data_IF_974136024884
#
_entry.id   IF_974136024884
#
_cell.length_a   1.000
_cell.length_b   1.000
_cell.length_c   1.000
_cell.angle_alpha   90.00
_cell.angle_beta   90.00
_cell.angle_gamma   90.00
#
_symmetry.space_group_name_H-M   'P 1'
#
loop_
_entity.id
_entity.type
_entity.pdbx_description
1 polymer ?
#
# COMPACT_ATOMS: atom_id res chain seq x y z
N UNK A 1 19.50 14.99 7.30
CA UNK A 1 17.87 14.53 8.05
C UNK A 1 18.06 13.05 8.22
N UNK A 2 18.12 12.47 9.38
CA UNK A 2 17.95 10.90 9.49
C UNK A 2 16.53 10.59 8.91
N UNK A 3 16.42 10.03 7.99
CA UNK A 3 14.90 9.59 6.72
C UNK A 3 14.45 8.52 7.89
N UNK A 4 13.93 8.68 8.99
CA UNK A 4 13.11 7.67 9.89
C UNK A 4 11.63 7.57 8.95
N UNK A 5 11.65 6.77 7.69
CA UNK A 5 10.74 6.33 7.31
C UNK A 5 10.64 4.77 8.44
N UNK A 6 9.22 4.53 8.88
CA UNK A 6 8.76 3.50 9.37
C UNK A 6 9.05 1.95 8.98
N UNK A 7 9.73 1.18 8.95
CA UNK A 7 10.06 -0.14 8.06
C UNK A 7 8.41 -0.81 8.83
N UNK A 8 8.00 -0.60 7.11
CA UNK A 8 7.10 -1.23 6.36
C UNK A 8 6.37 -2.95 7.45
N UNK A 9 5.69 -3.51 7.17
CA UNK A 9 5.74 -4.80 7.83
C UNK A 9 5.57 -5.41 6.65
N UNK A 10 6.00 -7.10 7.17
CA UNK A 10 5.80 -7.91 5.59
C UNK A 10 4.30 -8.16 4.79
N UNK A 11 3.57 -7.83 5.78
CA UNK A 11 1.95 -7.46 5.02
C UNK A 11 1.96 -6.59 4.18
N UNK A 12 2.51 -5.37 4.00
CA UNK A 12 3.15 -4.00 2.91
C UNK A 12 3.36 -4.86 1.95
N UNK A 13 4.79 -5.69 2.15
CA UNK A 13 5.64 -5.85 1.01
C UNK A 13 4.20 -7.32 0.02
N UNK A 14 3.96 -7.95 0.87
CA UNK A 14 2.97 -9.04 -0.15
C UNK A 14 1.93 -8.30 -0.49
N UNK A 15 1.66 -7.38 0.01
CA UNK A 15 0.68 -6.21 -1.20
C UNK A 15 1.38 -6.17 -2.36
N UNK A 16 2.64 -5.35 -2.41
CA UNK A 16 3.38 -4.65 -3.37
C UNK A 16 3.81 -6.21 -4.36
N UNK A 17 3.90 -7.68 -3.79
CA UNK A 17 4.28 -8.73 -4.59
C UNK A 17 3.32 -8.72 -5.13
N UNK A 18 1.71 -9.32 -4.74
CA UNK A 18 0.49 -9.20 -5.48
C UNK A 18 0.61 -8.29 -6.21
N UNK A 19 0.60 -6.97 -6.09
CA UNK A 19 0.12 -5.75 -6.99
C UNK A 19 0.79 -6.19 -8.57
N UNK A 20 2.46 -6.70 -8.03
CA UNK A 20 3.59 -6.77 -8.87
C UNK A 20 3.26 -7.47 -9.98
N UNK A 21 2.31 -9.41 -9.24
CA UNK A 21 2.13 -9.78 -10.19
C UNK A 21 1.20 -9.96 -11.57
N UNK A 22 -0.40 -9.02 -10.24
CA UNK A 22 -1.24 -9.05 -11.02
C UNK A 22 -2.14 -7.86 -11.93
N UNK A 23 -1.35 -6.63 -11.49
CA UNK A 23 -1.75 -5.29 -11.75
C UNK A 23 -2.32 -5.16 -13.22
N UNK A 24 -1.50 -5.65 -14.27
CA UNK A 24 -1.93 -6.02 -15.50
C UNK A 24 -3.37 -6.39 -16.02
N UNK A 25 -3.93 -7.26 -15.21
CA UNK A 25 -6.00 -7.98 -14.86
C UNK A 25 -6.35 -6.43 -14.20
N UNK A 26 -5.59 -5.61 -13.47
CA UNK A 26 -6.51 -4.16 -13.25
C UNK A 26 -6.17 -2.94 -13.62
N UNK A 27 -5.37 -2.91 -14.71
CA UNK A 27 -4.70 -1.59 -15.54
C UNK A 27 -6.74 -1.01 -15.92
N UNK A 28 -7.53 -1.63 -15.85
CA UNK A 28 -8.99 -1.65 -16.57
C UNK A 28 -9.79 -1.18 -14.99
N UNK A 29 -9.25 -1.90 -14.18
CA UNK A 29 -10.27 -1.68 -12.74
C UNK A 29 -9.91 -0.42 -11.68
N UNK A 30 -11.37 -0.10 -11.39
CA UNK A 30 -11.36 1.36 -10.54
C UNK A 30 -10.33 0.67 -9.13
N UNK A 31 -9.67 1.88 -8.37
CA UNK A 31 -9.14 1.72 -7.29
C UNK A 31 -9.78 1.42 -6.35
N UNK A 32 -10.96 1.35 -6.14
CA UNK A 32 -11.59 -0.01 -5.16
C UNK A 32 -11.43 -1.36 -5.50
N UNK A 33 -11.67 -2.20 -6.82
CA UNK A 33 -11.18 -3.19 -6.88
C UNK A 33 -10.06 -3.22 -6.69
N UNK A 34 -9.32 -2.66 -7.57
CA UNK A 34 -7.54 -3.02 -6.52
C UNK A 34 -7.58 -2.96 -5.47
N UNK A 35 -7.94 -2.40 -4.60
CA UNK A 35 -7.60 -2.28 -2.79
C UNK A 35 -8.66 -3.50 -2.47
N UNK A 36 -9.44 -3.80 -2.94
CA UNK A 36 -10.05 -5.09 -2.41
C UNK A 36 -9.48 -6.60 -2.69
N UNK A 37 -9.18 -6.71 -4.20
CA UNK A 37 -8.24 -7.54 -4.46
C UNK A 37 -7.00 -7.92 -3.43
N UNK A 38 -6.01 -7.12 -3.33
CA UNK A 38 -4.85 -6.45 -2.69
C UNK A 38 -5.20 -7.15 -1.49
N UNK A 39 -6.45 -6.54 -0.30
CA UNK A 39 -6.87 -6.70 0.66
C UNK A 39 -7.23 -8.58 0.75
N UNK A 40 -7.90 -8.96 0.00
CA UNK A 40 -8.38 -10.73 -0.17
C UNK A 40 -7.08 -11.61 -0.11
N UNK A 41 -6.00 -11.52 -0.47
CA UNK A 41 -4.87 -11.68 -0.52
C UNK A 41 -3.88 -12.11 1.00
N UNK A 42 -4.54 -11.08 1.95
CA UNK A 42 -4.16 -11.12 3.36
C UNK A 42 -5.01 -12.26 4.62
N UNK A 43 -4.00 -12.76 5.44
CA UNK A 43 -4.58 -13.53 6.35
C UNK A 43 -4.92 -12.22 7.38
N UNK A 44 -6.04 -13.02 8.50
CA UNK A 44 -6.19 -11.95 9.96
C UNK A 44 -5.04 -11.31 10.24
N UNK A 45 -4.03 -11.80 10.75
CA UNK A 45 -2.65 -11.54 11.50
C UNK A 45 -1.99 -10.29 10.30
N UNK A 46 -1.64 -10.48 9.26
CA UNK A 46 -1.05 -9.76 8.02
C UNK A 46 -2.42 -8.25 7.73
N UNK A 47 -3.83 -8.52 8.11
CA UNK A 47 -4.35 -7.61 8.08
C UNK A 47 -4.50 -6.60 9.25
N UNK A 48 -4.29 -7.09 10.43
CA UNK A 48 -4.17 -6.18 11.58
C UNK A 48 -2.54 -5.65 11.65
N UNK A 49 -2.12 -6.59 11.31
CA UNK A 49 -0.42 -5.94 11.31
C UNK A 49 -0.38 -4.48 10.42
N UNK A 50 -1.06 -5.10 9.02
CA UNK A 50 -0.91 -3.59 8.02
C UNK A 50 -2.04 -2.43 8.65
N UNK A 51 -3.24 -2.70 8.94
CA UNK A 51 -4.14 -1.47 9.28
C UNK A 51 -3.31 -0.62 10.52
N UNK A 52 -2.96 -1.55 11.54
CA UNK A 52 -1.66 -0.53 12.41
C UNK A 52 -0.77 -0.14 11.69
N UNK A 53 -0.22 -0.62 10.85
CA UNK A 53 0.75 0.30 10.55
C UNK A 53 0.27 1.24 9.50
N UNK A 54 -0.98 1.41 8.45
CA UNK A 54 -1.16 2.18 7.69
C UNK A 54 -1.85 3.17 8.86
N UNK A 55 -2.99 2.97 10.05
CA UNK A 55 -3.24 3.91 10.74
C UNK A 55 -1.85 4.76 11.14
N UNK A 56 -0.56 4.41 11.66
CA UNK A 56 0.58 5.50 12.07
C UNK A 56 1.20 6.30 10.67
N UNK A 57 0.87 5.77 9.65
CA UNK A 57 1.09 6.38 8.42
C UNK A 57 0.42 7.25 7.53
N UNK A 58 -0.71 6.69 8.04
CA UNK A 58 -1.91 7.87 6.93
C UNK A 58 -2.27 9.59 7.90
N UNK A 59 -1.71 9.32 9.40
CA UNK A 59 -1.84 10.54 10.09
C UNK A 59 -0.71 11.49 10.07
N UNK A 60 0.59 10.92 9.25
CA UNK A 60 1.77 11.99 8.78
C UNK A 60 1.39 12.83 7.89
N UNK A 61 1.63 14.00 7.75
CA UNK A 61 1.24 15.37 7.06
C UNK A 61 1.88 15.15 5.78
N UNK A 62 2.90 14.06 4.71
CA UNK A 62 3.21 13.60 3.77
C UNK A 62 3.07 12.14 4.05
N UNK A 63 2.17 11.31 4.47
CA UNK A 63 1.85 10.05 4.05
C UNK A 63 2.15 9.45 2.46
N UNK A 64 1.88 10.24 1.84
CA UNK A 64 1.38 10.08 0.40
C UNK A 64 2.92 9.66 0.29
N UNK A 65 4.15 10.87 0.33
CA UNK A 65 5.70 10.71 -0.23
C UNK A 65 5.89 9.64 0.76
N UNK A 66 5.98 9.24 1.27
CA UNK A 66 6.24 8.49 2.55
C UNK A 66 5.80 6.79 2.10
N UNK A 67 4.60 6.71 1.35
CA UNK A 67 3.82 5.77 1.31
C UNK A 67 5.09 4.57 -0.05
N UNK A 68 4.88 6.11 -1.06
CA UNK A 68 5.69 6.06 -2.27
C UNK A 68 7.29 5.72 -2.44
N UNK A 69 8.21 6.21 -1.08
CA UNK A 69 9.16 5.99 -1.25
C UNK A 69 9.33 4.97 -0.49
N UNK A 70 8.76 3.89 0.31
CA UNK A 70 8.33 2.72 0.90
C UNK A 70 7.90 1.94 -0.41
N UNK A 71 6.95 2.13 -1.12
CA UNK A 71 6.29 1.08 -2.25
C UNK A 71 7.58 1.51 -3.65
N UNK A 72 8.49 2.04 -3.50
CA UNK A 72 9.25 2.55 -4.37
C UNK A 72 10.86 1.13 -4.25
N UNK A 73 10.80 0.79 -3.29
CA UNK A 73 11.79 -0.34 -2.78
C UNK A 73 11.44 -1.43 -2.74
N UNK A 74 10.01 -1.43 -3.24
CA UNK A 74 9.26 -3.02 -3.28
C UNK A 74 10.05 -3.51 -5.13
N UNK A 75 9.56 -4.97 -5.09
CA UNK A 75 9.21 -5.22 -7.03
C UNK A 75 8.35 -4.39 -7.41
N UNK A 76 7.27 -4.15 -6.63
CA UNK A 76 6.49 -2.97 -7.43
C UNK A 76 6.55 -1.71 -8.09
N UNK A 77 7.88 -1.60 -7.97
CA UNK A 77 8.33 -0.12 -7.87
C UNK A 77 8.23 1.16 -9.52
N UNK A 78 6.71 0.30 -9.85
CA UNK A 78 5.71 0.82 -11.21
C UNK A 78 4.42 1.29 -10.75
N UNK A 79 3.63 1.63 -11.41
CA UNK A 79 2.27 1.79 -11.29
C UNK A 79 1.88 2.77 -10.60
N UNK A 80 2.32 3.66 -9.86
CA UNK A 80 2.32 4.88 -8.85
C UNK A 80 3.29 5.97 -9.35
N UNK A 81 2.75 6.77 -10.00
CA UNK A 81 3.48 8.05 -9.91
C UNK A 81 3.66 9.29 -9.69
N UNK A 82 2.24 9.16 -8.06
CA UNK A 82 1.86 10.59 -7.90
C UNK A 82 1.94 9.76 -6.15
N UNK A 83 2.15 10.68 -4.99
CA UNK A 83 2.21 10.60 -3.71
C UNK A 83 0.58 10.69 -3.55
N UNK A 84 -0.55 11.62 -4.16
CA UNK A 84 -1.92 11.54 -4.02
C UNK A 84 -2.66 10.30 -4.09
N UNK A 85 -2.11 9.80 -5.44
CA UNK A 85 -2.87 8.19 -6.04
C UNK A 85 -2.51 7.38 -4.64
N UNK A 86 -1.12 7.08 -4.63
CA UNK A 86 -1.06 6.22 -3.41
C UNK A 86 -1.54 6.45 -2.46
N UNK A 87 -1.72 7.60 -1.86
CA UNK A 87 -2.40 8.28 -0.28
C UNK A 87 -3.42 7.64 -0.73
N UNK A 88 -4.34 7.85 -1.76
CA UNK A 88 -5.86 7.35 -2.06
C UNK A 88 -5.82 6.16 -1.86
N UNK A 89 -5.08 5.30 -2.39
CA UNK A 89 -5.28 3.72 -2.40
C UNK A 89 -5.10 3.00 -1.39
N UNK A 90 -4.01 3.90 -0.44
CA UNK A 90 -4.02 3.29 0.80
C UNK A 90 -5.05 3.51 1.84
N UNK A 91 -5.05 4.52 1.82
CA UNK A 91 -6.49 4.89 2.38
C UNK A 91 -7.89 4.23 2.31
N UNK A 92 -8.22 3.90 0.86
CA UNK A 92 -9.05 2.53 0.68
C UNK A 92 -8.47 1.61 1.16
N UNK A 93 -7.22 0.94 0.70
CA UNK A 93 -7.08 -0.47 1.53
C UNK A 93 -7.03 -0.65 3.02
N UNK A 94 -6.56 0.92 3.59
CA UNK A 94 -6.97 0.50 5.02
C UNK A 94 -8.85 0.63 5.77
N UNK A 95 -9.44 1.16 4.33
CA UNK A 95 -11.04 0.87 5.34
C UNK A 95 -11.72 -0.09 4.82
N UNK A 96 -10.96 -1.30 4.34
CA UNK A 96 -11.25 -2.57 4.41
C UNK A 96 -10.32 -3.90 5.11
N UNK A 97 -9.14 -3.45 5.56
CA UNK A 97 -8.64 -3.87 6.92
C UNK A 97 -9.47 -4.01 8.13
#
# INVERSE_FOLDING_TARGET
MANDAPDAPASFWAIAMRFHQDVLDFVEAKDTALADYLVMGLSEEERRELAGFLDKVLILPNSGDRLLDLWRRSKADFGFTSAAHIDSLFGLIRRRL
#
